data_IF_571452782484
#
_entry.id   IF_571452782484
#
_cell.length_a   1.000
_cell.length_b   1.000
_cell.length_c   1.000
_cell.angle_alpha   90.00
_cell.angle_beta   90.00
_cell.angle_gamma   90.00
#
_symmetry.space_group_name_H-M   'P 1'
#
loop_
_entity.id
_entity.type
_entity.pdbx_description
1 polymer ?
#
# COMPACT_ATOMS: atom_id res chain seq x y z
N UNK A 1 14.03 9.14 -9.37
CA UNK A 1 15.23 8.81 -9.43
C UNK A 1 16.42 8.88 -10.57
N UNK A 2 17.33 9.56 -11.05
CA UNK A 2 17.33 10.38 -11.63
C UNK A 2 18.05 8.93 -12.63
N UNK A 3 18.45 9.25 -14.02
CA UNK A 3 19.12 8.37 -14.57
C UNK A 3 20.23 7.29 -13.71
N UNK A 4 19.97 5.98 -13.51
CA UNK A 4 20.68 5.09 -12.55
C UNK A 4 22.61 5.47 -13.31
N UNK A 5 22.54 5.47 -14.84
CA UNK A 5 23.65 5.66 -15.11
C UNK A 5 24.65 6.44 -14.92
N UNK A 6 24.29 7.55 -14.41
CA UNK A 6 25.00 9.30 -13.79
C UNK A 6 25.57 8.56 -12.60
N UNK A 7 25.15 7.80 -11.56
CA UNK A 7 25.55 7.82 -10.51
C UNK A 7 26.93 6.88 -10.33
N UNK A 8 27.90 7.67 -9.47
CA UNK A 8 29.17 6.86 -9.28
C UNK A 8 28.86 5.39 -8.48
N UNK A 9 30.24 4.85 -8.56
CA UNK A 9 29.48 3.17 -8.44
C UNK A 9 29.51 3.13 -7.00
N UNK A 10 29.82 3.93 -6.04
CA UNK A 10 29.50 3.93 -4.79
C UNK A 10 27.67 4.06 -4.35
N UNK A 11 27.22 4.93 -4.64
CA UNK A 11 25.70 5.38 -5.07
C UNK A 11 24.89 4.19 -5.44
N UNK A 12 25.63 4.00 -6.78
CA UNK A 12 24.64 2.96 -7.28
C UNK A 12 24.54 1.58 -6.71
N UNK A 13 25.52 1.01 -5.56
CA UNK A 13 25.34 -0.26 -5.06
C UNK A 13 24.50 -0.09 -3.52
N UNK A 14 24.40 1.28 -3.30
CA UNK A 14 23.52 2.01 -2.62
C UNK A 14 22.30 2.60 -2.71
N UNK A 15 21.63 2.21 -3.64
CA UNK A 15 20.62 2.66 -4.41
C UNK A 15 18.99 1.14 -4.12
N UNK A 16 17.75 2.30 -2.81
CA UNK A 16 17.28 1.38 -2.20
C UNK A 16 16.66 -0.14 -3.34
N UNK A 17 16.43 -1.02 -3.09
CA UNK A 17 15.91 -1.62 -4.08
C UNK A 17 14.32 -1.39 -4.32
N UNK A 18 13.25 -0.97 -3.60
CA UNK A 18 12.17 -0.63 -3.88
C UNK A 18 12.33 0.86 -4.95
N UNK A 19 13.32 1.26 -5.05
CA UNK A 19 13.65 2.62 -6.29
C UNK A 19 14.26 1.96 -7.48
N UNK A 20 14.62 0.55 -7.67
CA UNK A 20 15.17 -0.32 -8.79
C UNK A 20 14.15 -0.92 -9.22
N UNK A 21 12.82 -1.11 -8.31
CA UNK A 21 11.95 -2.03 -8.91
C UNK A 21 11.09 -1.20 -9.97
N UNK A 22 11.32 0.36 -9.87
CA UNK A 22 11.08 1.34 -11.14
C UNK A 22 11.36 0.75 -12.40
N UNK A 23 12.26 0.18 -12.62
CA UNK A 23 12.64 -0.79 -14.00
C UNK A 23 11.51 -1.24 -14.51
N UNK A 24 10.16 -2.30 -13.78
CA UNK A 24 9.06 -2.42 -14.48
C UNK A 24 8.19 -1.74 -14.78
N UNK A 25 8.18 -0.59 -14.63
CA UNK A 25 7.89 0.82 -15.72
C UNK A 25 8.17 0.82 -17.33
N UNK A 26 9.68 0.78 -17.34
CA UNK A 26 10.66 0.62 -18.45
C UNK A 26 10.24 -0.63 -19.07
N UNK A 27 10.32 -1.31 -18.43
CA UNK A 27 9.84 -3.13 -18.79
C UNK A 27 8.35 -2.90 -19.79
N UNK A 28 7.09 -2.47 -18.66
CA UNK A 28 5.96 -2.06 -18.93
C UNK A 28 5.81 -1.15 -20.93
N UNK A 29 6.93 -0.34 -20.88
CA UNK A 29 6.82 0.68 -22.18
C UNK A 29 7.36 0.07 -22.55
N UNK A 30 7.98 -0.92 -23.04
CA UNK A 30 8.80 -1.88 -23.80
C UNK A 30 7.70 -2.69 -24.26
N UNK A 31 6.50 -3.08 -23.59
CA UNK A 31 5.33 -3.93 -23.71
C UNK A 31 4.14 -3.66 -23.41
N UNK A 32 4.35 -2.79 -24.56
CA UNK A 32 2.57 -2.48 -24.39
C UNK A 32 2.17 -1.75 -23.59
N UNK A 33 2.56 -1.37 -22.72
CA UNK A 33 1.88 -1.27 -21.12
C UNK A 33 1.86 -2.77 -20.08
N UNK A 34 2.25 -3.73 -20.70
CA UNK A 34 1.73 -4.69 -20.10
C UNK A 34 2.77 -5.11 -18.68
N UNK A 35 2.92 -5.81 -17.66
CA UNK A 35 3.48 -6.04 -16.74
C UNK A 35 3.72 -7.68 -16.90
N UNK A 36 4.43 -8.19 -16.71
CA UNK A 36 5.36 -9.67 -17.26
C UNK A 36 4.03 -10.55 -16.10
N UNK A 37 3.76 -11.57 -17.22
CA UNK A 37 2.47 -12.63 -16.37
C UNK A 37 2.48 -13.76 -16.97
N UNK A 38 3.15 -14.22 -17.64
CA UNK A 38 3.93 -15.66 -17.97
C UNK A 38 5.25 -16.15 -17.36
N UNK A 39 5.52 -17.07 -17.10
CA UNK A 39 6.80 -16.92 -16.40
C UNK A 39 8.08 -16.94 -17.29
N UNK A 40 8.54 -16.92 -18.50
CA UNK A 40 8.78 -16.53 -19.25
C UNK A 40 9.39 -15.28 -18.82
N UNK A 41 8.42 -14.17 -19.64
CA UNK A 41 8.06 -12.83 -19.05
C UNK A 41 8.58 -12.34 -17.68
N UNK A 42 8.37 -13.27 -16.72
CA UNK A 42 8.82 -12.57 -14.87
C UNK A 42 10.00 -13.10 -14.90
N UNK A 43 10.75 -13.93 -15.70
CA UNK A 43 12.17 -14.47 -16.17
C UNK A 43 13.32 -13.64 -16.82
N UNK A 44 12.39 -13.14 -18.18
CA UNK A 44 12.73 -11.54 -18.74
C UNK A 44 12.96 -10.62 -18.23
N UNK A 45 12.00 -10.09 -17.13
CA UNK A 45 12.12 -8.66 -16.37
C UNK A 45 13.16 -8.94 -15.39
N UNK A 46 13.54 -10.26 -14.52
CA UNK A 46 14.23 -10.58 -13.70
C UNK A 46 15.58 -10.45 -14.31
N UNK A 47 15.66 -11.09 -15.30
CA UNK A 47 17.17 -10.85 -16.08
C UNK A 47 17.10 -9.14 -16.61
N UNK A 48 16.53 -8.15 -17.23
CA UNK A 48 16.10 -6.82 -17.37
C UNK A 48 16.93 -6.07 -15.85
N UNK A 49 16.55 -6.41 -14.65
CA UNK A 49 16.97 -5.83 -13.60
C UNK A 49 18.73 -6.86 -12.91
N UNK A 50 18.89 -7.60 -13.64
CA UNK A 50 20.36 -8.35 -13.38
C UNK A 50 21.22 -7.40 -14.12
N UNK A 51 20.90 -7.25 -15.60
CA UNK A 51 21.46 -6.29 -16.68
C UNK A 51 21.40 -4.98 -16.26
N UNK A 52 20.75 -4.17 -15.30
CA UNK A 52 21.21 -2.96 -15.17
C UNK A 52 22.10 -2.68 -14.04
N UNK A 53 22.72 -4.09 -13.36
CA UNK A 53 23.29 -3.72 -12.48
C UNK A 53 25.04 -3.84 -13.08
N UNK A 54 25.82 -3.01 -12.29
CA UNK A 54 27.56 -3.15 -13.24
C UNK A 54 27.73 -4.55 -12.92
N UNK A 55 27.81 -4.78 -11.86
CA UNK A 55 28.38 -5.93 -11.29
C UNK A 55 27.71 -6.53 -10.35
N UNK A 56 26.69 -7.77 -10.83
CA UNK A 56 25.26 -8.15 -10.07
C UNK A 56 25.78 -8.85 -8.86
N UNK A 57 27.20 -10.14 -9.20
CA UNK A 57 27.63 -10.72 -7.71
C UNK A 57 27.70 -9.73 -6.68
N UNK A 58 28.26 -8.78 -6.69
CA UNK A 58 28.65 -7.57 -5.98
C UNK A 58 27.72 -6.57 -5.25
N UNK A 59 26.36 -6.40 -6.27
CA UNK A 59 25.44 -5.51 -5.61
C UNK A 59 24.00 -5.72 -5.30
N UNK A 60 24.44 -5.93 -4.00
CA UNK A 60 23.28 -6.80 -2.93
C UNK A 60 21.90 -5.93 -3.18
N UNK A 61 22.23 -4.54 -3.24
CA UNK A 61 20.49 -4.12 -4.01
C UNK A 61 19.78 -4.38 -5.28
N UNK A 62 20.43 -4.92 -5.99
CA UNK A 62 20.04 -5.28 -7.34
C UNK A 62 20.08 -6.95 -7.25
N UNK A 63 20.26 -7.75 -6.12
CA UNK A 63 20.30 -8.71 -5.88
C UNK A 63 18.70 -8.79 -4.46
N UNK A 64 18.37 -7.99 -3.68
CA UNK A 64 17.42 -7.76 -3.03
C UNK A 64 16.07 -7.15 -4.13
N UNK A 65 16.66 -6.23 -4.81
CA UNK A 65 15.49 -6.10 -6.37
C UNK A 65 14.86 -7.36 -6.88
N UNK A 66 15.88 -8.55 -7.12
CA UNK A 66 15.37 -9.12 -8.00
C UNK A 66 14.69 -10.40 -7.07
N UNK A 67 15.18 -10.62 -5.94
CA UNK A 67 14.28 -11.21 -5.12
C UNK A 67 12.32 -10.62 -4.67
N UNK A 68 12.73 -9.21 -4.85
CA UNK A 68 11.17 -8.69 -4.69
C UNK A 68 10.66 -7.89 -5.78
N UNK A 69 10.97 -8.59 -7.49
CA UNK A 69 10.55 -8.46 -8.40
C UNK A 69 9.10 -8.38 -8.46
N UNK A 70 8.59 -9.97 -8.04
CA UNK A 70 7.40 -10.28 -7.97
C UNK A 70 6.13 -9.11 -7.76
N UNK A 71 6.64 -7.94 -6.44
CA UNK A 71 5.91 -6.96 -5.69
C UNK A 71 5.45 -6.18 -6.69
N UNK A 72 6.17 -6.44 -8.23
CA UNK A 72 5.55 -5.41 -9.57
C UNK A 72 4.97 -5.95 -10.13
N UNK A 73 4.63 -7.46 -10.53
CA UNK A 73 3.74 -8.08 -11.60
C UNK A 73 2.77 -9.17 -11.11
N UNK A 74 2.93 -9.47 -9.36
CA UNK A 74 2.07 -10.14 -8.75
C UNK A 74 0.29 -9.02 -8.90
N UNK A 75 -0.21 -9.76 -9.10
CA UNK A 75 -1.50 -8.81 -9.47
C UNK A 75 -1.88 -8.63 -7.58
N UNK A 76 -1.70 -6.94 -7.88
CA UNK A 76 -1.67 -6.04 -6.66
C UNK A 76 -3.60 -6.06 -6.47
N UNK A 77 -3.99 -6.32 -7.55
CA UNK A 77 -5.34 -5.65 -7.49
C UNK A 77 -6.21 -6.94 -7.25
N UNK A 78 -5.92 -8.78 -7.30
CA UNK A 78 -6.30 -9.87 -6.80
C UNK A 78 -6.61 -9.66 -4.97
N UNK A 79 -5.38 -9.16 -4.46
CA UNK A 79 -5.11 -8.93 -3.11
C UNK A 79 -5.95 -7.90 -2.62
N UNK A 80 -6.03 -6.70 -3.36
CA UNK A 80 -7.00 -5.90 -3.30
C UNK A 80 -8.61 -6.29 -3.49
N UNK A 81 -8.71 -6.87 -3.90
CA UNK A 81 -10.26 -7.07 -4.33
C UNK A 81 -10.32 -8.23 -3.18
N UNK A 82 -9.95 -9.01 -2.71
CA UNK A 82 -10.14 -9.97 -1.48
C UNK A 82 -10.14 -9.51 -0.33
N UNK A 83 -9.43 -8.42 -0.05
CA UNK A 83 -9.32 -7.45 1.46
C UNK A 83 -10.51 -6.60 1.35
N UNK A 84 -11.13 -6.14 0.33
CA UNK A 84 -12.58 -5.37 -0.04
C UNK A 84 -13.68 -6.38 0.37
N UNK A 85 -13.64 -7.74 -0.03
CA UNK A 85 -14.99 -8.43 0.25
C UNK A 85 -14.54 -8.85 1.40
N UNK A 86 -13.59 -8.80 1.61
CA UNK A 86 -13.44 -9.35 3.33
C UNK A 86 -13.72 -8.16 4.61
N UNK A 87 -13.61 -6.91 4.15
CA UNK A 87 -13.88 -6.05 4.90
C UNK A 87 -15.61 -5.40 5.28
N UNK A 88 -15.99 -6.03 3.77
CA UNK A 88 -17.48 -5.50 3.49
C UNK A 88 -18.23 -6.49 4.48
N UNK A 89 -17.40 -8.47 4.02
CA UNK A 89 -18.35 -9.08 4.73
C UNK A 89 -17.99 -8.84 6.64
N UNK A 90 -16.92 -8.49 6.77
CA UNK A 90 -17.07 -8.07 8.49
C UNK A 90 -17.60 -6.87 9.20
N UNK A 91 -17.82 -5.62 7.99
CA UNK A 91 -18.76 -4.33 8.36
C UNK A 91 -20.00 -5.12 8.76
N UNK A 92 -20.84 -5.98 7.39
CA UNK A 92 -22.02 -6.31 7.80
C UNK A 92 -22.06 -7.07 9.01
N UNK A 93 -21.84 -7.77 9.29
CA UNK A 93 -21.36 -9.02 10.34
C UNK A 93 -21.52 -8.20 11.78
N UNK A 94 -20.38 -6.96 11.56
CA UNK A 94 -20.51 -6.16 12.92
C UNK A 94 -21.62 -5.31 12.96
N UNK A 95 -22.64 -4.79 11.84
CA UNK A 95 -23.36 -4.13 11.80
C UNK A 95 -24.87 -4.73 12.19
N UNK A 96 -25.02 -6.03 12.30
CA UNK A 96 -25.90 -7.07 12.56
C UNK A 96 -25.77 -7.06 13.91
N UNK A 97 -24.43 -7.50 14.04
CA UNK A 97 -23.98 -7.60 16.03
C UNK A 97 -24.48 -6.15 16.70
N UNK A 98 -24.49 -4.72 16.35
CA UNK A 98 -24.51 -3.56 16.56
C UNK A 98 -26.35 -3.81 17.33
N UNK A 99 -26.92 -4.40 16.37
CA UNK A 99 -28.43 -4.08 16.55
C UNK A 99 -29.05 -5.14 17.61
N UNK A 100 -27.93 -6.13 17.73
CA UNK A 100 -28.60 -7.02 18.65
C UNK A 100 -28.10 -6.58 20.12
N UNK A 101 -27.11 -6.33 19.94
CA UNK A 101 -26.23 -5.30 21.40
C UNK A 101 -26.20 -3.96 21.17
N UNK A 102 -27.19 -3.09 21.03
CA UNK A 102 -27.25 -1.50 20.92
C UNK A 102 -26.25 -0.67 22.42
N UNK A 103 -26.06 -1.62 23.53
CA UNK A 103 -25.34 -0.76 24.49
C UNK A 103 -24.20 -1.23 24.21
N UNK A 104 -23.81 -2.00 23.38
CA UNK A 104 -21.72 -2.37 23.53
C UNK A 104 -21.40 -0.71 22.96
N UNK A 105 -20.72 0.09 23.28
CA UNK A 105 -19.92 1.31 23.08
C UNK A 105 -18.87 0.54 22.25
N UNK A 106 -17.83 -0.18 22.61
CA UNK A 106 -16.77 -0.85 21.86
C UNK A 106 -17.34 -0.99 20.17
N UNK A 107 -18.48 -2.55 20.70
CA UNK A 107 -18.85 -2.18 19.04
C UNK A 107 -19.58 -1.76 18.25
N UNK A 108 -19.97 -0.94 18.75
CA UNK A 108 -20.81 0.59 18.22
C UNK A 108 -19.17 1.43 17.53
N UNK A 109 -18.33 1.51 18.21
CA UNK A 109 -16.66 2.51 18.22
C UNK A 109 -16.26 1.58 16.42
N UNK A 110 -16.22 0.22 17.12
CA UNK A 110 -15.76 -0.55 15.57
C UNK A 110 -16.54 -0.75 14.55
N UNK A 111 -17.58 -0.64 14.58
CA UNK A 111 -18.31 -0.12 13.32
C UNK A 111 -17.99 0.86 12.83
N UNK A 112 -18.08 1.97 13.36
CA UNK A 112 -17.52 3.53 12.90
C UNK A 112 -16.43 3.32 12.05
N UNK A 113 -15.15 2.78 13.02
CA UNK A 113 -14.05 2.31 12.39
C UNK A 113 -13.96 1.83 10.94
N UNK A 114 -14.64 0.89 11.19
CA UNK A 114 -14.91 0.28 9.73
C UNK A 114 -15.44 0.84 8.42
N UNK A 115 -16.10 1.50 8.74
CA UNK A 115 -17.21 2.01 8.14
C UNK A 115 -16.27 3.76 7.41
N UNK A 116 -15.14 4.32 8.45
CA UNK A 116 -14.64 4.97 8.18
C UNK A 116 -13.81 4.13 6.73
N UNK A 117 -13.04 2.84 7.10
CA UNK A 117 -11.73 2.55 6.41
C UNK A 117 -12.80 2.09 5.47
N UNK A 118 -13.70 1.73 4.93
CA UNK A 118 -14.31 1.08 3.11
C UNK A 118 -14.07 2.57 2.90
N UNK A 119 -14.74 3.81 3.50
CA UNK A 119 -15.28 5.24 2.93
C UNK A 119 -13.56 5.44 2.02
N UNK A 120 -12.80 5.49 3.46
CA UNK A 120 -10.86 5.68 2.98
C UNK A 120 -10.66 4.91 1.44
N UNK A 121 -10.76 3.50 1.75
CA UNK A 121 -10.46 2.55 0.47
C UNK A 121 -11.18 2.77 -0.93
N UNK A 122 -12.61 3.10 -0.84
CA UNK A 122 -13.12 3.51 -1.80
C UNK A 122 -12.43 5.10 -2.15
N UNK A 123 -11.95 6.08 -1.92
CA UNK A 123 -11.32 7.06 -2.34
C UNK A 123 -10.08 6.73 -2.55
N UNK A 124 -9.49 5.62 -2.12
CA UNK A 124 -8.38 5.46 -2.18
C UNK A 124 -7.81 3.92 -3.21
N UNK A 125 -8.61 3.89 -4.42
CA UNK A 125 -7.86 2.79 -5.27
C UNK A 125 -8.09 1.18 -4.37
N UNK A 126 -9.17 1.17 -3.35
CA UNK A 126 -9.08 -0.09 -2.58
C UNK A 126 -7.73 -0.23 -1.79
N UNK A 127 -6.99 0.57 -1.59
CA UNK A 127 -6.09 0.60 -0.55
C UNK A 127 -6.27 0.83 0.47
N UNK A 128 -5.62 0.26 1.75
CA UNK A 128 -5.68 0.68 2.98
C UNK A 128 -4.97 1.92 3.47
N UNK A 129 -5.01 2.71 4.49
CA UNK A 129 -4.16 3.86 4.98
C UNK A 129 -2.66 2.96 4.77
N UNK A 130 -1.77 3.84 4.84
CA UNK A 130 -0.27 3.19 4.99
C UNK A 130 0.20 2.73 6.38
N UNK A 131 0.89 1.98 6.61
CA UNK A 131 1.48 2.17 7.85
C UNK A 131 2.69 2.78 7.94
N UNK A 132 3.39 3.19 7.24
CA UNK A 132 4.50 4.12 7.32
C UNK A 132 6.27 3.98 7.56
N UNK A 133 5.78 2.50 8.31
CA UNK A 133 7.13 1.53 8.20
C UNK A 133 7.49 1.03 7.03
N UNK A 134 9.01 0.76 6.60
CA UNK A 134 9.59 0.29 5.53
C UNK A 134 10.62 -0.49 6.33
N UNK A 135 10.58 -1.83 6.09
CA UNK A 135 12.05 -3.18 6.47
C UNK A 135 13.33 -2.36 6.00
N UNK A 136 14.12 -3.06 6.51
CA UNK A 136 15.68 -2.38 6.28
C UNK A 136 15.74 -3.02 4.93
N UNK A 137 16.84 -2.85 4.33
CA UNK A 137 17.41 -2.92 3.13
C UNK A 137 18.83 -2.57 2.67
N UNK A 138 19.70 -3.01 2.00
CA UNK A 138 20.40 -2.27 1.38
C UNK A 138 20.80 -1.14 0.63
N UNK A 139 20.98 -0.02 1.15
CA UNK A 139 20.95 1.59 0.70
C UNK A 139 21.67 2.59 1.61
N UNK A 140 22.59 2.96 1.05
CA UNK A 140 23.00 4.86 1.96
C UNK A 140 22.32 5.03 2.90
N UNK A 141 22.42 5.03 3.96
CA UNK A 141 21.41 6.36 5.07
C UNK A 141 20.75 7.26 4.91
N UNK A 142 21.75 7.89 3.64
CA UNK A 142 20.95 9.31 3.42
C UNK A 142 19.23 8.68 2.20
N UNK A 143 19.79 7.95 1.18
CA UNK A 143 18.37 7.03 0.59
C UNK A 143 17.70 6.72 1.35
N UNK A 144 18.26 5.76 2.66
CA UNK A 144 17.29 5.15 3.62
C UNK A 144 16.28 6.24 4.08
N UNK A 145 16.68 6.91 5.21
CA UNK A 145 16.07 8.05 5.68
C UNK A 145 14.97 9.00 4.93
N UNK A 146 15.46 9.16 3.68
CA UNK A 146 14.86 10.15 2.52
C UNK A 146 13.50 8.73 2.26
N UNK A 147 13.95 7.51 1.94
CA UNK A 147 12.36 6.65 1.63
C UNK A 147 11.61 6.81 3.02
N UNK A 148 12.32 6.72 4.46
CA UNK A 148 11.36 6.15 5.11
C UNK A 148 10.72 7.56 5.77
N UNK A 149 11.46 8.38 5.88
CA UNK A 149 10.62 10.14 5.99
C UNK A 149 9.02 10.03 4.85
N UNK A 150 9.50 10.06 3.21
CA UNK A 150 8.20 10.16 2.37
C UNK A 150 7.61 8.80 3.26
N UNK A 151 7.46 7.70 3.34
CA UNK A 151 6.18 6.55 3.95
C UNK A 151 5.48 7.01 4.63
N UNK A 152 6.70 7.51 6.09
CA UNK A 152 5.80 7.94 7.60
C UNK A 152 5.00 9.25 7.17
N UNK A 153 5.79 10.23 6.67
CA UNK A 153 4.51 11.85 5.74
C UNK A 153 3.54 11.26 5.25
N UNK A 154 3.32 9.82 4.38
CA UNK A 154 2.28 9.70 3.76
C UNK A 154 1.24 8.74 4.55
N UNK A 155 1.79 7.99 5.39
CA UNK A 155 1.37 7.46 6.54
C UNK A 155 0.50 8.86 7.28
N UNK A 156 1.52 9.83 7.78
CA UNK A 156 0.49 10.18 8.88
C UNK A 156 -1.09 11.10 8.09
N UNK A 157 -0.35 11.47 6.75
CA UNK A 157 -1.34 12.08 5.67
C UNK A 157 -2.77 11.38 5.97
N UNK A 158 -2.67 9.62 5.57
CA UNK A 158 -3.60 8.60 6.01
C UNK A 158 -4.24 8.70 7.15
N UNK A 159 -3.51 8.73 8.30
CA UNK A 159 -4.06 8.90 9.66
C UNK A 159 -4.89 10.25 9.61
N UNK A 160 -4.68 11.19 9.16
CA UNK A 160 -5.34 12.86 9.50
C UNK A 160 -7.09 12.45 8.13
N UNK A 161 -6.72 11.74 7.06
CA UNK A 161 -7.96 11.46 6.70
C UNK A 161 -8.60 11.07 7.30
N UNK A 162 -8.03 9.82 7.93
CA UNK A 162 -9.20 8.54 8.52
C UNK A 162 -9.78 9.24 9.78
N UNK A 163 -8.92 9.96 10.52
CA UNK A 163 -10.00 10.87 11.66
C UNK A 163 -11.01 11.33 11.30
N UNK A 164 -10.85 12.39 9.80
CA UNK A 164 -12.19 13.45 9.63
C UNK A 164 -13.26 12.39 8.93
N UNK A 165 -12.70 11.01 8.23
CA UNK A 165 -13.75 9.84 8.48
C UNK A 165 -14.38 9.67 9.44
N UNK A 166 -13.89 9.33 10.40
CA UNK A 166 -14.42 8.45 11.85
C UNK A 166 -15.16 9.06 12.41
N UNK A 167 -14.21 11.15 12.93
CA UNK A 167 -15.31 11.96 12.85
C UNK A 167 -17.02 12.06 12.10
N UNK A 168 -16.53 12.35 10.70
CA UNK A 168 -18.17 11.99 10.11
C UNK A 168 -19.22 11.13 9.89
N UNK A 169 -18.49 9.95 10.19
CA UNK A 169 -19.34 8.29 10.82
C UNK A 169 -19.87 8.38 12.30
N UNK A 170 -19.28 9.33 12.69
CA UNK A 170 -19.82 9.31 14.36
C UNK A 170 -20.74 10.33 14.27
N UNK A 171 -20.67 11.52 14.37
CA UNK A 171 -21.78 12.82 13.73
C UNK A 171 -22.74 12.28 13.03
N UNK A 172 -22.76 11.48 12.06
CA UNK A 172 -23.92 11.33 11.29
C UNK A 172 -25.04 10.00 11.97
N UNK A 173 -24.13 9.00 12.74
CA UNK A 173 -24.70 8.24 13.95
C UNK A 173 -25.88 9.16 14.67
N UNK A 174 -24.70 9.73 15.35
CA UNK A 174 -25.47 10.32 16.58
C UNK A 174 -27.03 11.80 15.73
N UNK A 175 -26.75 12.02 14.91
CA UNK A 175 -28.02 12.62 14.02
C UNK A 175 -29.10 11.44 13.54
N UNK A 176 -28.56 10.36 13.29
CA UNK A 176 -29.66 9.32 13.07
C UNK A 176 -30.52 8.94 14.14
N UNK A 177 -29.51 9.03 15.01
CA UNK A 177 -29.91 8.65 17.12
C UNK A 177 -31.14 9.25 17.40
N UNK A 178 -30.91 10.68 17.43
CA UNK A 178 -31.81 11.82 17.58
C UNK A 178 -32.94 12.22 16.68
N UNK A 179 -32.74 11.77 15.72
CA UNK A 179 -34.28 11.35 14.75
C UNK A 179 -35.06 10.53 14.51
N UNK A 180 -34.35 9.49 15.63
CA UNK A 180 -35.15 7.96 15.84
C UNK A 180 -36.17 8.62 17.42
N UNK A 181 -35.22 9.16 17.77
CA UNK A 181 -36.05 9.79 19.47
C UNK A 181 -36.53 10.92 19.25
N UNK A 182 -37.34 11.03 18.33
CA UNK A 182 -37.84 12.67 17.82
C UNK A 182 -39.51 11.94 16.91
N UNK A 183 -39.08 10.89 16.04
CA UNK A 183 -39.70 9.82 16.08
C UNK A 183 -40.93 9.05 17.01
N UNK A 184 -40.62 8.50 17.77
CA UNK A 184 -40.87 8.15 19.07
C UNK A 184 -41.89 8.56 19.98
#
# INVERSE_FOLDING_TARGET
VGDLSTLDNKDHKHVPYPLLLRLAQDYRQAHEGQAPRKFAQKQDFVQSIKNAARDYPDELNFQEAVQNAYLTYDSAQASQRVAQGQLTELLQKAQAAVTEHADNVKLQHFVILLQALQQFMAQHQNQPPLLGKIPDMTASTEWYVQLQTIYKTKAAQDVAAMKVLVQAQWESRQQQQQQQTLKN
#
